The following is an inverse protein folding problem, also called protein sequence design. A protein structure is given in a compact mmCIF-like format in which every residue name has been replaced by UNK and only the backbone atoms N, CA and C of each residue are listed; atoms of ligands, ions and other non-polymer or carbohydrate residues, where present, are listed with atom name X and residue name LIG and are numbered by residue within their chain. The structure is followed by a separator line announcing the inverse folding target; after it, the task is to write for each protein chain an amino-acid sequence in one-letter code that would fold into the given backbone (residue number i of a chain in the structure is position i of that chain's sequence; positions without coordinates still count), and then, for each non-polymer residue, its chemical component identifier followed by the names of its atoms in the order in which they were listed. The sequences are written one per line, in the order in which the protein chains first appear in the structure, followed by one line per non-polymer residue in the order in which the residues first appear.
data_IF_095051380961
#
_entry.id   IF_095051380961
#
_cell.length_a   1.000
_cell.length_b   1.000
_cell.length_c   1.000
_cell.angle_alpha   90.00
_cell.angle_beta   90.00
_cell.angle_gamma   90.00
#
_symmetry.space_group_name_H-M   'P 1'
#
loop_
_entity.id
_entity.type
_entity.pdbx_description
1 polymer ?
#
# COMPACT_ATOMS: atom_id res chain seq x y z
N UNK A 1 8.90 7.20 -4.22
CA UNK A 1 7.79 6.78 -3.39
C UNK A 1 7.32 8.24 -2.66
N UNK A 2 6.41 8.35 -2.42
CA UNK A 2 5.89 9.77 -1.15
C UNK A 2 5.08 8.95 -0.20
N UNK A 3 5.25 9.22 1.08
CA UNK A 3 4.66 8.58 2.44
C UNK A 3 3.70 9.95 2.44
N UNK A 4 2.43 9.80 2.09
CA UNK A 4 1.11 10.50 3.08
C UNK A 4 0.73 10.16 4.29
N UNK A 5 -0.03 11.37 4.89
CA UNK A 5 -0.99 10.41 6.21
C UNK A 5 -2.57 10.45 6.18
N UNK A 6 -2.95 10.34 4.86
CA UNK A 6 -4.56 9.26 4.53
C UNK A 6 -4.17 8.62 2.97
N UNK A 7 -5.32 7.75 3.15
CA UNK A 7 -5.59 7.32 1.60
C UNK A 7 -5.92 7.81 0.78
N UNK A 8 -5.78 8.31 -0.38
CA UNK A 8 -6.09 8.39 -1.72
C UNK A 8 -7.00 7.64 -2.42
N UNK A 9 -8.32 8.32 -2.16
CA UNK A 9 -9.57 7.72 -2.49
C UNK A 9 -9.71 7.55 -4.03
N UNK A 10 -9.79 8.86 -4.66
CA UNK A 10 -10.09 9.13 -6.07
C UNK A 10 -8.99 9.55 -6.42
N UNK A 11 -9.11 8.66 -8.41
CA UNK A 11 -8.40 8.74 -9.38
C UNK A 11 -7.63 10.46 -9.29
N UNK A 12 -8.30 11.64 -9.09
CA UNK A 12 -7.86 12.76 -9.26
C UNK A 12 -6.99 13.28 -8.13
N UNK A 13 -6.84 12.96 -6.97
CA UNK A 13 -6.19 13.10 -5.59
C UNK A 13 -4.75 12.55 -5.74
N UNK A 14 -4.95 11.18 -6.36
CA UNK A 14 -3.58 10.05 -6.82
C UNK A 14 -2.79 11.11 -8.37
N UNK A 15 -3.69 11.70 -9.49
CA UNK A 15 -2.67 12.33 -9.97
C UNK A 15 -2.45 13.51 -9.88
N UNK A 16 -2.94 14.32 -8.94
CA UNK A 16 -2.24 15.66 -8.58
C UNK A 16 -1.19 15.44 -7.37
N UNK A 17 -1.34 14.04 -6.75
CA UNK A 17 -0.24 13.85 -6.11
C UNK A 17 1.45 13.82 -6.88
N UNK A 18 1.12 13.12 -7.91
CA UNK A 18 1.87 12.12 -8.68
C UNK A 18 2.49 13.74 -9.46
N UNK A 19 1.71 14.34 -9.69
CA UNK A 19 1.95 15.80 -10.91
C UNK A 19 2.78 16.78 -9.94
N UNK A 20 2.47 16.73 -8.13
CA UNK A 20 3.28 17.50 -7.69
C UNK A 20 4.51 17.39 -6.89
N UNK A 21 4.37 15.32 -6.70
CA UNK A 21 5.56 15.07 -6.23
C UNK A 21 6.51 14.55 -7.03
N UNK A 22 6.08 14.14 -8.09
CA UNK A 22 6.73 13.39 -9.18
C UNK A 22 6.87 11.93 -8.94
N UNK A 23 5.89 11.74 -7.45
CA UNK A 23 6.25 10.21 -7.45
C UNK A 23 5.14 9.39 -7.99
N UNK A 24 5.98 7.81 -8.32
CA UNK A 24 5.29 6.67 -9.12
C UNK A 24 4.06 5.67 -8.04
N UNK A 25 4.59 6.10 -6.59
CA UNK A 25 4.29 5.38 -5.19
C UNK A 25 3.74 6.17 -4.57
N UNK A 26 2.52 5.73 -3.24
CA UNK A 26 2.67 6.65 -2.47
C UNK A 26 2.11 5.24 -1.31
N UNK A 27 2.51 5.53 -0.18
CA UNK A 27 2.31 5.01 0.91
C UNK A 27 1.95 5.65 2.53
N UNK A 28 1.77 5.29 3.68
CA UNK A 28 1.60 5.54 4.50
C UNK A 28 3.06 5.79 5.60
N UNK A 29 3.88 5.40 5.20
CA UNK A 29 4.74 5.10 6.72
C UNK A 29 6.21 4.75 6.32
N UNK A 30 6.56 5.19 5.39
CA UNK A 30 8.50 4.41 5.10
C UNK A 30 9.04 5.22 5.27
N UNK A 31 8.52 6.85 4.55
CA UNK A 31 9.50 7.78 5.29
C UNK A 31 9.63 7.55 6.96
N UNK A 32 8.58 7.32 7.58
CA UNK A 32 8.72 7.88 8.71
C UNK A 32 9.71 6.01 9.48
N UNK A 33 9.11 5.29 9.14
CA UNK A 33 10.11 4.06 9.86
C UNK A 33 11.65 4.18 8.64
N UNK A 34 11.60 4.67 8.00
CA UNK A 34 13.42 4.75 7.65
C UNK A 34 13.96 6.00 8.17
N UNK A 35 13.28 7.42 8.91
CA UNK A 35 13.57 7.83 9.46
C UNK A 35 14.11 7.20 10.69
N UNK A 36 13.40 6.42 11.75
CA UNK A 36 13.72 5.79 12.62
C UNK A 36 14.74 4.93 12.78
N UNK A 37 14.91 4.17 11.72
CA UNK A 37 15.95 2.73 11.23
C UNK A 37 17.01 3.37 10.75
N UNK A 38 17.51 4.88 10.21
CA UNK A 38 18.50 6.13 10.43
C UNK A 38 19.10 6.44 11.32
N UNK A 39 18.07 6.72 12.38
CA UNK A 39 18.60 7.39 13.64
C UNK A 39 19.18 6.68 14.49
N UNK A 40 18.65 4.97 14.37
CA UNK A 40 19.18 3.90 14.75
C UNK A 40 20.21 2.95 14.37
N UNK A 41 20.66 3.54 13.15
CA UNK A 41 21.78 3.05 12.75
C UNK A 41 21.60 1.59 11.92
N UNK A 42 20.77 1.71 11.65
CA UNK A 42 20.21 0.29 10.86
C UNK A 42 19.77 0.22 9.57
N UNK A 43 20.74 -0.50 9.02
CA UNK A 43 20.00 -0.41 7.33
C UNK A 43 18.63 -0.86 6.79
N UNK A 44 18.19 0.16 6.07
CA UNK A 44 16.47 0.12 5.62
C UNK A 44 16.34 0.10 4.25
N UNK A 45 15.47 -0.63 3.82
CA UNK A 45 15.26 -0.97 2.72
C UNK A 45 13.49 -0.84 2.64
N UNK A 46 13.18 -0.24 1.20
CA UNK A 46 11.41 -0.89 1.00
C UNK A 46 11.23 -1.23 0.23
N UNK A 47 10.74 -2.67 -0.07
CA UNK A 47 9.81 -2.99 -1.06
C UNK A 47 8.13 -3.05 -1.25
N UNK A 48 7.45 -2.16 -2.19
CA UNK A 48 6.06 -1.95 -1.76
C UNK A 48 5.63 -2.57 -3.30
N UNK A 49 4.21 -3.45 -3.50
CA UNK A 49 3.84 -3.65 -4.40
C UNK A 49 2.17 -3.03 -4.84
N UNK A 50 1.89 -2.78 -5.99
CA UNK A 50 0.68 -1.74 -6.31
C UNK A 50 -0.30 -2.20 -6.25
N UNK A 51 -1.10 -2.11 -5.02
CA UNK A 51 -2.64 -2.64 -5.05
C UNK A 51 -3.78 -2.49 -5.94
N UNK A 52 -3.67 -0.92 -5.55
CA UNK A 52 -4.59 0.14 -6.39
C UNK A 52 -3.61 1.00 -7.32
N UNK A 53 -4.21 0.84 -8.28
CA UNK A 53 -3.82 2.11 -9.45
C UNK A 53 -4.47 3.09 -9.67
N UNK A 54 -3.95 4.10 -10.32
CA UNK A 54 -3.93 5.77 -10.23
C UNK A 54 -5.33 5.71 -11.21
N UNK A 55 -5.73 4.88 -11.48
CA UNK A 55 -6.93 5.44 -12.43
C UNK A 55 -8.19 4.38 -11.54
N UNK A 56 -8.11 3.70 -10.34
CA UNK A 56 -8.86 3.09 -9.48
C UNK A 56 -9.48 3.97 -8.26
N UNK A 57 -10.63 3.99 -8.16
CA UNK A 57 -11.72 4.54 -7.27
C UNK A 57 -11.61 3.46 -5.81
N UNK A 58 -11.28 3.83 -5.11
CA UNK A 58 -11.41 3.22 -3.67
C UNK A 58 -12.63 3.75 -3.15
N UNK A 59 -13.11 2.50 -1.94
CA UNK A 59 -14.09 3.14 -1.59
C UNK A 59 -13.92 4.54 -0.78
N UNK A 60 -15.15 5.78 -0.45
CA UNK A 60 -14.76 7.15 0.26
C UNK A 60 -14.97 6.43 1.73
N UNK A 61 -15.28 5.87 2.45
CA UNK A 61 -15.00 5.54 3.44
C UNK A 61 -13.63 5.47 3.82
N UNK A 62 -12.67 4.39 3.22
CA UNK A 62 -11.45 4.47 3.11
C UNK A 62 -10.71 5.32 3.42
N UNK A 63 -11.02 6.89 2.50
CA UNK A 63 -10.16 7.87 3.25
C UNK A 63 -10.56 8.63 4.87
N UNK A 64 -10.89 8.01 5.39
CA UNK A 64 -11.41 8.66 6.33
C UNK A 64 -10.97 7.31 7.65
N UNK A 65 -9.54 6.22 6.81
CA UNK A 65 -9.62 5.33 8.22
C UNK A 65 -8.19 5.87 8.61
N UNK A 66 -8.44 6.47 9.68
CA UNK A 66 -7.58 7.08 11.34
C UNK A 66 -7.34 6.05 12.19
N UNK A 67 -7.71 4.65 12.10
CA UNK A 67 -7.57 3.80 12.86
C UNK A 67 -8.72 3.36 13.75
N UNK A 68 -9.20 2.80 14.33
CA UNK A 68 -10.29 2.23 16.03
C UNK A 68 -11.29 1.39 15.31
N UNK A 69 -12.63 1.34 15.64
CA UNK A 69 -13.90 0.47 14.94
C UNK A 69 -14.36 0.88 13.90
N UNK A 70 -13.98 1.17 12.79
CA UNK A 70 -14.79 1.35 11.42
C UNK A 70 -15.07 0.13 10.40
N UNK A 71 -15.08 -0.65 11.39
CA UNK A 71 -15.36 -2.25 10.48
C UNK A 71 -17.19 -2.36 10.33
N UNK A 72 -17.66 -1.94 11.35
CA UNK A 72 -19.15 -1.91 11.34
C UNK A 72 -19.66 -0.63 10.48
N UNK A 73 -18.74 0.54 10.07
CA UNK A 73 -19.52 1.63 9.41
C UNK A 73 -18.55 1.22 7.96
N UNK A 74 -18.07 0.57 7.76
CA UNK A 74 -17.84 0.10 6.06
C UNK A 74 -18.61 -1.14 5.54
N UNK A 75 -18.79 -1.88 6.40
CA UNK A 75 -20.18 -2.99 6.34
C UNK A 75 -20.92 -2.30 5.68
N UNK A 76 -21.54 -2.18 7.17
CA UNK A 76 -23.24 -0.94 6.47
C UNK A 76 -22.76 0.06 5.52
N UNK A 77 -21.74 0.34 5.32
CA UNK A 77 -21.79 1.20 3.63
C UNK A 77 -21.63 0.21 2.21
N UNK A 78 -21.46 -0.74 3.13
CA UNK A 78 -20.64 -1.48 1.64
C UNK A 78 -21.86 -2.84 1.53
N UNK A 79 -22.83 -3.21 2.42
CA UNK A 79 -24.24 -3.56 2.45
C UNK A 79 -25.37 -2.83 1.74
N UNK A 80 -24.97 -1.14 1.85
CA UNK A 80 -26.06 -0.22 1.26
C UNK A 80 -25.88 0.53 -0.07
N UNK A 81 -24.90 -0.22 -0.71
CA UNK A 81 -24.28 0.01 -2.03
C UNK A 81 -23.86 -1.30 -2.86
N UNK A 82 -24.71 -2.15 -3.19
CA UNK A 82 -24.73 -3.38 -4.16
C UNK A 82 -23.66 -3.17 -5.14
N UNK A 83 -23.72 -2.09 -6.04
CA UNK A 83 -23.08 -2.11 -7.26
C UNK A 83 -21.52 -1.85 -6.70
N UNK A 84 -20.98 -1.72 -5.73
CA UNK A 84 -19.49 -1.50 -5.24
C UNK A 84 -18.86 -2.56 -5.19
N UNK A 85 -19.58 -4.06 -4.60
CA UNK A 85 -19.35 -5.17 -4.61
C UNK A 85 -18.24 -5.51 -5.92
N UNK A 86 -17.91 -5.61 -6.93
CA UNK A 86 -17.36 -6.00 -8.02
C UNK A 86 -16.12 -5.44 -7.99
N UNK A 87 -16.06 -4.44 -7.36
CA UNK A 87 -15.08 -3.19 -7.19
C UNK A 87 -14.08 -3.73 -6.01
N UNK A 88 -14.21 -3.91 -4.89
CA UNK A 88 -14.90 -4.51 -3.79
C UNK A 88 -13.92 -5.84 -3.27
N UNK A 89 -14.46 -6.78 -4.44
CA UNK A 89 -14.13 -8.43 -4.99
C UNK A 89 -12.69 -7.79 -5.90
N UNK A 90 -12.25 -6.99 -7.10
CA UNK A 90 -11.44 -6.24 -7.60
C UNK A 90 -10.31 -6.42 -6.47
N UNK A 91 -10.52 -5.38 -5.72
CA UNK A 91 -9.79 -5.13 -4.74
C UNK A 91 -8.85 -6.09 -4.21
N UNK A 92 -10.07 -7.22 -3.41
CA UNK A 92 -9.31 -8.28 -2.97
C UNK A 92 -8.70 -9.39 -3.60
N UNK A 93 -8.84 -9.41 -4.87
CA UNK A 93 -8.01 -10.43 -5.73
C UNK A 93 -6.44 -9.54 -5.64
N UNK A 94 -6.49 -8.06 -5.84
CA UNK A 94 -5.52 -7.46 -6.25
C UNK A 94 -4.06 -7.38 -5.07
N UNK A 95 -4.93 -7.55 -3.95
CA UNK A 95 -4.21 -7.38 -2.81
C UNK A 95 -3.77 -8.77 -2.46
N UNK A 96 -4.69 -9.53 -2.95
CA UNK A 96 -4.00 -11.43 -2.11
C UNK A 96 -3.03 -11.66 -3.52
N UNK A 97 -3.22 -11.37 -4.65
CA UNK A 97 -2.26 -10.96 -5.42
C UNK A 97 -0.81 -10.54 -5.45
N UNK A 98 -1.15 -9.45 -4.96
CA UNK A 98 -0.10 -8.33 -4.11
C UNK A 98 0.48 -9.28 -3.31
N UNK A 99 0.27 -9.70 -1.91
CA UNK A 99 0.75 -10.10 -1.11
C UNK A 99 1.31 -11.28 -1.70
N UNK A 100 0.76 -12.13 -2.72
CA UNK A 100 1.69 -13.86 -3.10
C UNK A 100 2.80 -12.74 -3.91
N UNK A 101 2.47 -11.70 -4.37
CA UNK A 101 4.45 -11.82 -5.02
C UNK A 101 5.04 -11.06 -4.63
N UNK A 102 4.56 -10.56 -3.42
CA UNK A 102 5.57 -9.51 -2.45
C UNK A 102 6.25 -10.69 -1.60
N UNK A 103 5.46 -11.78 -1.15
CA UNK A 103 6.11 -12.65 -0.28
C UNK A 103 7.33 -13.61 -1.00
N UNK A 104 6.51 -14.08 -2.45
CA UNK A 104 7.85 -14.36 -3.47
C UNK A 104 9.29 -13.85 -3.51
N UNK A 105 8.79 -12.12 -3.64
CA UNK A 105 10.00 -11.33 -3.94
C UNK A 105 10.94 -11.10 -2.56
N UNK A 106 9.95 -11.30 -1.32
CA UNK A 106 10.91 -11.41 -0.17
C UNK A 106 11.43 -12.81 -0.19
N UNK A 107 11.19 -14.11 -0.14
CA UNK A 107 11.94 -15.23 -0.65
C UNK A 107 13.06 -15.25 -1.13
N UNK A 108 12.83 -14.39 -2.53
CA UNK A 108 13.37 -14.75 -3.15
C UNK A 108 14.92 -13.79 -3.11
N UNK A 109 14.40 -12.14 -2.48
CA UNK A 109 15.75 -11.57 -2.09
C UNK A 109 16.55 -11.89 -0.91
N UNK A 110 15.45 -12.91 0.01
CA UNK A 110 16.30 -13.61 1.46
C UNK A 110 17.55 -14.82 1.21
N UNK A 111 17.23 -15.45 -0.42
CA UNK A 111 17.99 -16.65 -0.14
C UNK A 111 18.96 -15.76 -1.68
N UNK A 112 18.75 -15.08 -2.35
CA UNK A 112 20.01 -14.42 -3.10
C UNK A 112 21.15 -13.49 -1.73
N UNK A 113 20.68 -13.23 -0.80
CA UNK A 113 21.23 -12.43 0.42
C UNK A 113 22.29 -13.45 0.67
N UNK A 114 21.26 -14.67 1.40
CA UNK A 114 22.66 -15.79 1.71
C UNK A 114 23.53 -16.68 1.14
N UNK A 115 23.10 -16.75 -0.38
CA UNK A 115 24.08 -17.20 -1.01
C UNK A 115 24.83 -16.55 -0.91
N UNK A 116 24.85 -15.27 -1.55
CA UNK A 116 26.20 -13.85 -1.44
C UNK A 116 27.03 -13.85 -0.11
N UNK A 117 26.18 -14.03 1.06
CA UNK A 117 27.01 -13.97 2.72
C UNK A 117 27.89 -15.44 2.71
N UNK A 118 27.64 -16.66 1.85
CA UNK A 118 28.24 -17.65 2.20
C UNK A 118 29.88 -17.80 0.92
N UNK A 119 29.13 -16.84 -0.28
CA UNK A 119 30.45 -16.73 -1.25
C UNK A 119 31.31 -15.64 -0.61
N UNK A 120 31.21 -14.68 0.56
CA UNK A 120 31.91 -13.47 0.67
C UNK A 120 33.03 -14.22 1.90
#
# INVERSE_FOLDING_TARGET
MVTVGRVLASPEEKRLLGQTTHSAIADMESYWVGLVARSAGIPFAVMRVVVDTLHQALPPFLARYEGGAWERTALKWAMARPWWWPRLWGLREATLRAQTALGRAVLALSSAWEAQREAA
#
